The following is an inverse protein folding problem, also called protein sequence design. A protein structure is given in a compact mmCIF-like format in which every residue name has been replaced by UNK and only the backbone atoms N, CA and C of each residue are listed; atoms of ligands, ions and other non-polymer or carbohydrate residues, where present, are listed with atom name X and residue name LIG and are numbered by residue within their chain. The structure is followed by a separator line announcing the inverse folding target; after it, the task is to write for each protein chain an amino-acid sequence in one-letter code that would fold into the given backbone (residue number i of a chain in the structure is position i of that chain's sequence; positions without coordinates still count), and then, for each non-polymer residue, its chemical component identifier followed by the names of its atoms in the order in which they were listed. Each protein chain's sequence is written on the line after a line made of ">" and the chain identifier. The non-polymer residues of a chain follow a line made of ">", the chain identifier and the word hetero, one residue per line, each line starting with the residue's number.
data_IF_718330842957
#
_entry.id   IF_718330842957
#
_cell.length_a   1.000
_cell.length_b   1.000
_cell.length_c   1.000
_cell.angle_alpha   90.00
_cell.angle_beta   90.00
_cell.angle_gamma   90.00
#
_symmetry.space_group_name_H-M   'P 1'
#
loop_
_entity.id
_entity.type
_entity.pdbx_description
1 polymer ?
#
# COMPACT_ATOMS: atom_id res chain seq x y z
N UNK A 1 -14.46 -17.44 -5.08
CA UNK A 1 -13.02 -16.61 -5.37
C UNK A 1 -13.48 -15.34 -5.89
N UNK A 2 -14.32 -14.97 -7.35
CA UNK A 2 -14.56 -13.57 -8.09
C UNK A 2 -15.07 -12.71 -7.24
N UNK A 3 -16.11 -13.17 -6.55
CA UNK A 3 -17.47 -12.51 -5.73
C UNK A 3 -16.13 -11.86 -4.82
N UNK A 4 -16.01 -12.02 -3.63
CA UNK A 4 -15.08 -10.75 -2.66
C UNK A 4 -13.93 -10.43 -2.90
N UNK A 5 -13.29 -10.48 -4.39
CA UNK A 5 -12.48 -9.28 -4.65
C UNK A 5 -13.26 -8.26 -5.58
N UNK A 6 -14.64 -8.22 -6.00
CA UNK A 6 -15.47 -7.39 -6.59
C UNK A 6 -16.24 -6.96 -5.38
N UNK A 7 -16.20 -7.36 -4.35
CA UNK A 7 -17.16 -6.56 -3.02
C UNK A 7 -16.04 -5.71 -2.25
N UNK A 8 -14.43 -6.09 -2.53
CA UNK A 8 -13.27 -5.28 -1.79
C UNK A 8 -13.13 -4.03 -2.59
N UNK A 9 -12.76 -4.54 -4.48
CA UNK A 9 -12.61 -3.50 -5.24
C UNK A 9 -13.70 -2.66 -5.27
N UNK A 10 -15.15 -2.71 -4.78
CA UNK A 10 -16.34 -2.01 -4.96
C UNK A 10 -16.32 -0.90 -3.49
N UNK A 11 -15.55 -1.29 -2.61
CA UNK A 11 -15.66 -0.74 -1.24
C UNK A 11 -14.17 0.45 -1.95
N UNK A 12 -13.42 -0.31 -2.24
CA UNK A 12 -12.01 0.69 -2.43
C UNK A 12 -12.06 1.54 -3.02
N UNK A 13 -12.78 1.36 -4.44
CA UNK A 13 -12.62 2.52 -5.41
C UNK A 13 -14.08 3.37 -4.88
N UNK A 14 -15.26 3.14 -3.98
CA UNK A 14 -16.28 4.34 -3.58
C UNK A 14 -15.49 4.95 -2.87
N UNK A 15 -14.46 4.52 -1.39
CA UNK A 15 -13.69 5.21 -0.51
C UNK A 15 -12.47 6.00 -1.54
N UNK A 16 -12.18 5.62 -2.17
CA UNK A 16 -10.97 6.63 -3.54
C UNK A 16 -11.61 7.44 -4.30
N UNK A 17 -13.26 7.27 -4.76
CA UNK A 17 -14.27 8.69 -5.55
C UNK A 17 -14.10 9.78 -4.03
N UNK A 18 -14.35 9.37 -3.23
CA UNK A 18 -14.80 10.31 -2.44
C UNK A 18 -13.18 10.68 -1.61
N UNK A 19 -12.42 10.25 -1.50
CA UNK A 19 -11.04 11.18 -1.15
C UNK A 19 -10.49 12.11 -2.80
N UNK A 20 -10.40 11.72 -3.88
CA UNK A 20 -10.46 12.64 -4.61
C UNK A 20 -11.24 13.32 -4.94
N UNK A 21 -12.46 13.73 -4.67
CA UNK A 21 -13.64 14.60 -4.70
C UNK A 21 -12.76 15.80 -3.41
N UNK A 22 -12.40 15.30 -2.37
CA UNK A 22 -11.99 15.96 -1.58
C UNK A 22 -10.28 16.55 -1.20
N UNK A 23 -9.54 15.69 -2.02
CA UNK A 23 -8.56 16.01 -2.42
C UNK A 23 -8.23 17.56 -2.49
N UNK A 24 -7.35 18.02 -2.07
CA UNK A 24 -6.76 19.46 -2.06
C UNK A 24 -6.38 19.58 -3.61
N UNK A 25 -5.93 21.15 -4.39
CA UNK A 25 -5.74 21.32 -5.41
C UNK A 25 -4.33 20.89 -5.86
N UNK A 26 -3.55 20.63 -4.80
CA UNK A 26 -1.93 20.38 -5.11
C UNK A 26 -1.74 18.93 -4.26
N UNK A 27 -2.41 18.14 -4.72
CA UNK A 27 -2.59 16.41 -4.48
C UNK A 27 -3.14 16.25 -5.21
N UNK A 28 -4.27 16.34 -6.00
CA UNK A 28 -5.00 16.42 -7.21
C UNK A 28 -4.08 16.32 -8.40
N UNK A 29 -3.27 17.69 -8.24
CA UNK A 29 -2.47 17.33 -9.47
C UNK A 29 -1.33 16.74 -9.75
N UNK A 30 -1.37 16.00 -8.23
CA UNK A 30 0.23 15.21 -8.35
C UNK A 30 -0.45 13.75 -8.58
N UNK A 31 -1.75 13.60 -8.43
CA UNK A 31 -2.00 12.18 -8.08
C UNK A 31 -2.35 12.29 -10.11
N UNK A 32 -3.03 13.60 -10.59
CA UNK A 32 -3.45 12.83 -12.43
C UNK A 32 -1.79 13.21 -12.77
N UNK A 33 -0.65 13.57 -12.63
CA UNK A 33 0.85 13.97 -12.95
C UNK A 33 0.90 12.19 -13.18
N UNK A 34 0.40 11.55 -12.54
CA UNK A 34 1.28 9.94 -11.56
C UNK A 34 0.02 8.91 -12.49
N UNK A 35 -0.90 9.56 -13.15
CA UNK A 35 -2.19 8.82 -13.30
C UNK A 35 -2.82 7.99 -12.57
N UNK A 36 -3.09 8.32 -11.04
CA UNK A 36 -3.06 7.88 -10.42
C UNK A 36 -4.86 8.10 -10.38
N UNK A 37 -6.04 7.10 -10.42
CA UNK A 37 -7.40 7.37 -10.54
C UNK A 37 -8.10 6.53 -9.48
N UNK A 38 -9.36 6.95 -9.32
CA UNK A 38 -10.01 6.36 -8.26
C UNK A 38 -9.98 4.97 -8.57
N UNK A 39 -10.06 4.12 -9.79
CA UNK A 39 -10.72 3.17 -10.42
C UNK A 39 -9.02 1.99 -9.75
N UNK A 40 -9.83 0.91 -9.34
CA UNK A 40 -8.72 -0.18 -8.62
C UNK A 40 -8.54 -1.41 -9.25
N UNK A 41 -8.47 -1.77 -10.69
CA UNK A 41 -8.88 -2.79 -11.45
C UNK A 41 -7.66 -4.32 -11.05
N UNK A 42 -6.22 -3.43 -10.64
CA UNK A 42 -5.66 -4.78 -9.65
C UNK A 42 -6.26 -5.48 -8.54
N UNK A 43 -6.89 -4.82 -7.80
CA UNK A 43 -7.70 -6.04 -6.80
C UNK A 43 -8.78 -6.63 -7.65
N UNK A 44 -9.16 -7.03 -8.57
CA UNK A 44 -9.73 -7.75 -8.83
C UNK A 44 -8.68 -8.68 -10.23
N UNK A 45 -7.71 -7.92 -10.92
CA UNK A 45 -7.23 -8.78 -11.82
C UNK A 45 -6.71 -9.36 -11.02
N UNK A 46 -5.02 -9.10 -10.33
CA UNK A 46 -4.42 -9.84 -9.46
C UNK A 46 -5.01 -11.26 -8.72
N UNK A 47 -4.14 -12.42 -9.02
CA UNK A 47 -4.47 -13.65 -8.65
C UNK A 47 -4.76 -13.86 -7.26
N UNK A 48 -4.43 -12.98 -6.35
CA UNK A 48 -4.00 -13.18 -4.85
C UNK A 48 -4.15 -11.81 -4.31
N UNK A 49 -5.13 -11.53 -3.29
CA UNK A 49 -4.65 -10.66 -2.42
C UNK A 49 -4.62 -11.36 -0.59
N UNK A 50 -3.45 -9.94 -0.64
CA UNK A 50 -3.39 -10.54 0.93
C UNK A 50 -3.53 -8.84 1.78
N UNK A 51 -4.69 -9.33 2.80
CA UNK A 51 -5.07 -8.24 3.38
C UNK A 51 -4.68 -8.01 4.85
N UNK A 52 -3.56 -7.46 4.99
CA UNK A 52 -3.05 -7.18 6.90
C UNK A 52 -3.36 -6.03 7.79
N UNK A 53 -3.83 -7.07 8.59
CA UNK A 53 -4.75 -6.35 9.94
C UNK A 53 -3.46 -6.24 10.57
N UNK A 54 -3.90 -4.95 11.61
CA UNK A 54 -3.26 -5.14 13.06
C UNK A 54 -4.37 -5.32 14.45
N UNK A 55 -4.02 -5.60 14.85
CA UNK A 55 -4.49 -5.25 16.68
C UNK A 55 -4.26 -4.58 17.03
N UNK A 56 -5.48 -3.63 16.43
CA UNK A 56 -5.14 -2.27 17.63
C UNK A 56 -5.18 -2.45 18.85
N UNK A 57 -4.87 -1.76 19.95
CA UNK A 57 -4.30 -1.68 21.28
C UNK A 57 -3.39 -2.69 21.67
N UNK A 58 -2.56 -3.17 21.28
CA UNK A 58 -1.42 -3.76 21.23
C UNK A 58 -0.19 -3.21 21.25
N UNK A 59 0.81 -3.06 21.88
CA UNK A 59 2.14 -2.13 21.95
C UNK A 59 2.79 -2.29 20.69
N UNK A 60 3.09 -1.30 19.68
CA UNK A 60 3.66 -0.83 18.70
C UNK A 60 2.81 -1.86 17.58
N UNK A 61 1.77 -1.72 17.80
CA UNK A 61 0.90 -2.88 16.31
C UNK A 61 0.96 -2.46 15.06
N UNK A 62 1.27 -0.65 14.93
CA UNK A 62 1.63 0.44 13.83
C UNK A 62 2.76 -0.15 13.19
N UNK A 63 3.83 -0.15 14.45
CA UNK A 63 5.64 -0.94 13.52
C UNK A 63 5.69 -2.07 13.54
N UNK A 64 5.56 -2.86 14.04
CA UNK A 64 5.17 -4.49 14.10
C UNK A 64 4.84 -4.59 12.71
N UNK A 65 3.48 -4.36 12.70
CA UNK A 65 2.92 -4.81 11.18
C UNK A 65 2.93 -4.34 10.12
N UNK A 66 3.72 -2.78 9.73
CA UNK A 66 4.85 -1.97 8.79
C UNK A 66 5.78 -3.38 8.89
N UNK A 67 6.86 -3.41 10.09
CA UNK A 67 7.99 -4.80 9.86
C UNK A 67 7.51 -5.16 8.91
N UNK A 68 6.51 -6.31 9.30
CA UNK A 68 5.92 -7.73 8.73
C UNK A 68 5.59 -7.60 7.17
N UNK A 69 5.14 -6.27 6.87
CA UNK A 69 4.60 -6.00 5.98
C UNK A 69 6.40 -5.80 4.79
N UNK A 70 7.04 -4.90 5.38
CA UNK A 70 8.26 -5.11 5.11
C UNK A 70 9.34 -6.04 4.51
N UNK A 71 8.87 -7.36 5.16
CA UNK A 71 9.66 -8.30 4.90
C UNK A 71 8.60 -9.06 4.01
N UNK A 72 7.29 -8.88 3.63
CA UNK A 72 5.95 -9.30 2.88
C UNK A 72 6.84 -8.90 1.24
N UNK A 73 6.72 -7.69 1.58
CA UNK A 73 7.29 -7.21 0.19
C UNK A 73 8.65 -7.68 -0.48
N UNK A 74 9.66 -7.88 0.48
CA UNK A 74 10.85 -8.85 0.20
C UNK A 74 10.45 -10.01 -0.35
N UNK A 75 10.15 -10.70 0.01
CA UNK A 75 9.97 -12.38 -0.23
C UNK A 75 8.80 -12.43 -0.94
N UNK A 76 7.76 -11.57 -1.47
CA UNK A 76 7.18 -11.99 -2.76
C UNK A 76 7.95 -11.25 -4.03
N UNK A 77 8.90 -10.45 -3.60
CA UNK A 77 10.24 -10.28 -4.65
C UNK A 77 11.14 -11.64 -5.57
N UNK A 78 11.49 -12.00 -3.98
CA UNK A 78 12.54 -13.33 -4.13
C UNK A 78 11.98 -14.20 -5.01
N UNK A 79 10.45 -14.10 -4.41
CA UNK A 79 9.73 -15.59 -5.02
C UNK A 79 9.32 -15.14 -6.40
N UNK A 80 9.66 -13.78 -7.50
CA UNK A 80 9.50 -13.27 -8.75
C UNK A 80 8.34 -13.31 -8.57
N UNK A 81 6.94 -12.58 -8.01
CA UNK A 81 6.26 -11.78 -8.07
C UNK A 81 6.17 -10.39 -8.17
N UNK A 82 5.26 -9.66 -8.52
CA UNK A 82 5.00 -8.26 -7.92
C UNK A 82 3.44 -7.87 -7.06
N UNK A 83 3.85 -6.77 -6.24
CA UNK A 83 2.99 -6.57 -5.17
C UNK A 83 2.64 -4.84 -5.33
N UNK A 84 1.63 -4.33 -4.95
CA UNK A 84 1.53 -2.63 -4.53
C UNK A 84 1.28 -2.70 -3.41
N UNK A 85 1.76 -1.92 -2.53
CA UNK A 85 1.50 -1.31 -0.66
C UNK A 85 0.19 -0.96 -0.88
N UNK A 86 -1.40 -1.26 -0.69
CA UNK A 86 -1.96 -0.19 -1.25
C UNK A 86 -2.51 -0.10 0.12
N UNK A 87 -3.12 1.53 0.57
CA UNK A 87 -3.38 1.65 1.76
C UNK A 87 -4.72 2.50 1.51
N UNK A 88 -5.88 1.90 1.58
CA UNK A 88 -7.29 2.42 1.48
C UNK A 88 -7.25 3.76 2.88
N UNK A 89 -7.83 5.27 2.20
CA UNK A 89 -7.82 6.14 3.33
C UNK A 89 -8.97 6.02 4.66
N UNK A 90 -10.23 5.03 4.10
CA UNK A 90 -11.05 4.41 5.32
C UNK A 90 -10.50 2.82 5.09
N UNK A 91 -10.97 1.99 5.98
CA UNK A 91 -10.97 0.91 6.40
C UNK A 91 -11.74 -0.22 6.67
N UNK A 92 -12.80 0.49 7.47
CA UNK A 92 -13.83 -0.10 8.66
C UNK A 92 -15.00 -0.74 7.74
N UNK A 93 -14.69 -0.75 6.56
CA UNK A 93 -15.73 -1.44 5.68
C UNK A 93 -15.37 -3.36 5.79
N UNK A 94 -13.72 -3.25 5.46
CA UNK A 94 -13.25 -4.81 5.46
C UNK A 94 -13.38 -5.29 6.63
N UNK A 95 -13.26 -4.85 8.12
CA UNK A 95 -13.87 -5.56 9.04
C UNK A 95 -15.22 -6.29 8.61
N UNK A 96 -16.62 -5.55 8.78
CA UNK A 96 -17.30 -6.25 7.89
C UNK A 96 -17.69 -6.92 7.03
N UNK A 97 -16.82 -7.14 6.27
CA UNK A 97 -16.72 -8.08 4.93
C UNK A 97 -16.39 -9.26 5.17
N UNK A 98 -15.47 -9.01 5.58
CA UNK A 98 -14.70 -10.04 5.72
C UNK A 98 -14.51 -11.35 7.42
N UNK A 99 -16.11 -10.39 8.07
CA UNK A 99 -16.20 -10.62 9.48
C UNK A 99 -14.52 -10.45 10.26
N UNK A 100 -14.08 -9.31 10.52
CA UNK A 100 -12.27 -9.09 11.56
C UNK A 100 -13.40 -8.81 12.41
N UNK A 101 -12.88 -8.70 13.61
CA UNK A 101 -13.17 -8.57 14.68
C UNK A 101 -12.91 -6.82 14.50
N UNK A 102 -13.52 -6.05 15.47
CA UNK A 102 -13.60 -4.53 15.44
C UNK A 102 -11.97 -3.85 16.09
N UNK A 103 -11.66 -4.69 17.06
CA UNK A 103 -10.16 -4.33 17.57
C UNK A 103 -9.04 -4.68 16.71
N UNK A 104 -9.34 -4.95 15.10
CA UNK A 104 -8.52 -5.33 14.16
C UNK A 104 -8.84 -4.29 13.33
N UNK A 105 -6.87 -3.60 12.75
CA UNK A 105 -7.28 -2.47 11.58
C UNK A 105 -6.56 -3.04 10.34
N UNK A 106 -7.18 -2.77 9.19
CA UNK A 106 -6.39 -3.35 7.89
C UNK A 106 -5.56 -2.06 7.69
N UNK A 107 -4.36 -2.32 7.73
CA UNK A 107 -3.22 -1.47 7.14
C UNK A 107 -2.60 -1.62 5.99
N UNK A 108 -2.99 -2.77 5.04
CA UNK A 108 -2.14 -2.71 4.12
C UNK A 108 -3.32 -4.07 3.04
N UNK A 109 -3.49 -3.75 1.66
CA UNK A 109 -4.37 -4.48 0.86
C UNK A 109 -2.83 -5.11 0.11
N UNK A 110 -2.05 -6.07 -0.29
CA UNK A 110 -1.35 -6.58 -1.42
C UNK A 110 -1.56 -7.10 -2.27
N UNK A 111 -2.17 -7.04 -4.04
CA UNK A 111 -2.17 -7.39 -4.74
C UNK A 111 -1.27 -8.17 -5.10
N UNK A 112 -1.21 -9.60 -5.57
CA UNK A 112 0.09 -10.12 -5.79
C UNK A 112 -0.04 -11.10 -7.30
N UNK A 113 0.58 -11.00 -7.98
CA UNK A 113 0.74 -11.53 -9.29
C UNK A 113 1.69 -11.35 -10.29
N UNK A 114 1.97 -12.05 -11.42
CA UNK A 114 2.91 -11.33 -12.42
C UNK A 114 2.28 -10.00 -12.82
N UNK A 115 3.56 -9.28 -13.12
CA UNK A 115 3.41 -8.17 -13.48
C UNK A 115 2.92 -8.01 -15.18
N UNK A 116 1.81 -7.51 -15.64
CA UNK A 116 1.06 -7.38 -16.78
C UNK A 116 2.00 -6.90 -17.78
N UNK A 117 3.02 -6.12 -17.01
CA UNK A 117 3.92 -5.05 -18.15
C UNK A 117 5.25 -5.00 -17.09
N UNK A 118 6.47 -4.72 -17.67
CA UNK A 118 7.25 -4.30 -16.89
C UNK A 118 7.51 -2.55 -16.45
N UNK A 119 7.77 -3.19 -14.57
CA UNK A 119 7.37 -1.60 -13.93
C UNK A 119 9.06 -0.80 -14.64
N UNK A 120 8.71 0.27 -15.34
CA UNK A 120 9.57 1.24 -15.26
C UNK A 120 10.59 1.43 -14.27
N UNK A 121 11.80 1.68 -14.39
CA UNK A 121 12.56 1.53 -12.93
C UNK A 121 12.40 3.22 -12.77
N UNK A 122 12.56 2.92 -11.13
CA UNK A 122 12.36 4.32 -10.49
C UNK A 122 13.16 4.52 -9.76
N UNK A 123 13.85 5.93 -9.93
CA UNK A 123 15.26 6.07 -9.46
C UNK A 123 14.77 6.77 -7.99
N UNK A 124 15.75 5.99 -7.28
CA UNK A 124 16.15 6.25 -5.78
C UNK A 124 16.57 7.49 -5.09
N UNK A 125 16.51 7.94 -4.52
CA UNK A 125 17.34 8.97 -3.72
C UNK A 125 18.88 8.10 -3.64
N UNK A 126 20.10 8.69 -3.56
CA UNK A 126 21.25 8.39 -3.89
C UNK A 126 21.33 8.61 -1.84
N UNK A 127 22.03 7.31 -1.68
CA UNK A 127 23.01 7.40 0.22
C UNK A 127 22.90 8.80 0.81
N UNK A 128 23.74 10.21 -0.05
CA UNK A 128 24.13 11.49 0.53
C UNK A 128 22.38 11.50 1.08
N UNK A 129 21.57 11.78 0.29
CA UNK A 129 19.70 12.44 0.62
C UNK A 129 19.12 11.89 1.74
N UNK A 130 19.59 10.85 2.00
CA UNK A 130 18.88 9.68 3.24
C UNK A 130 19.72 9.40 4.08
N UNK A 131 21.17 9.85 4.16
CA UNK A 131 21.78 9.17 5.58
C UNK A 131 22.96 10.10 5.82
N UNK A 132 23.29 10.60 7.18
CA UNK A 132 24.12 11.26 7.77
C UNK A 132 24.64 10.34 8.81
N UNK A 133 25.83 11.09 8.69
CA UNK A 133 27.05 10.13 9.80
C UNK A 133 27.18 11.22 11.11
N UNK A 134 27.06 10.55 12.15
CA UNK A 134 27.33 11.67 13.73
C UNK A 134 26.20 12.47 14.07
N UNK A 135 25.33 13.10 12.61
CA UNK A 135 24.73 14.03 13.17
C UNK A 135 24.04 14.75 11.64
N UNK A 136 22.87 15.02 12.33
CA UNK A 136 21.74 15.84 10.99
C UNK A 136 22.39 16.75 10.34
N UNK A 137 22.26 16.70 9.25
CA UNK A 137 23.01 17.46 7.72
C UNK A 137 24.51 16.75 7.69
N UNK A 138 25.11 16.12 8.36
CA UNK A 138 26.66 15.77 7.86
C UNK A 138 26.71 14.53 7.21
N UNK A 139 26.97 14.81 6.00
CA UNK A 139 26.76 14.05 4.89
C UNK A 139 27.47 12.28 5.31
N UNK A 140 27.12 11.65 4.74
CA UNK A 140 27.50 10.15 4.92
C UNK A 140 28.48 10.27 3.62
N UNK A 141 29.91 10.17 3.98
CA UNK A 141 30.79 10.17 3.19
C UNK A 141 30.46 8.91 1.71
N UNK A 142 30.50 9.73 0.78
CA UNK A 142 30.97 8.28 -0.66
C UNK A 142 32.12 7.95 -0.63
N UNK A 143 32.28 6.52 -0.67
CA UNK A 143 34.07 6.00 -0.78
C UNK A 143 34.29 5.99 -2.29
#
# INVERSE_FOLDING_TARGET
>A
MMKIKQIIRRECEAVEREFHKRADPSLKKWLEARGITWEKPFLTEAPFLILVFGKADEPYWIEGVWLAIGFMLLAIRELGYSTLTYTPSKTRWANKVLRIPGDYRLQAILPIGKPAEPAPPQKRLPLKEIAYLDGWRRNFPEE
#
